data_IF_589608030322
#
_entry.id   IF_589608030322
#
_cell.length_a   1.000
_cell.length_b   1.000
_cell.length_c   1.000
_cell.angle_alpha   90.00
_cell.angle_beta   90.00
_cell.angle_gamma   90.00
#
_symmetry.space_group_name_H-M   'P 1'
#
loop_
_entity.id
_entity.type
_entity.pdbx_description
1 polymer ?
#
# COMPACT_ATOMS: atom_id res chain seq x y z
N UNK A 1 -11.15 -18.01 -18.98
CA UNK A 1 -10.23 -17.43 -19.47
C UNK A 1 -10.22 -15.74 -19.56
N UNK A 2 -10.09 -15.28 -18.71
CA UNK A 2 -10.68 -13.89 -18.72
C UNK A 2 -10.21 -12.81 -17.29
N UNK A 3 -9.94 -13.87 -16.17
CA UNK A 3 -9.83 -13.31 -15.01
C UNK A 3 -8.65 -12.52 -14.86
N UNK A 4 -7.23 -12.93 -15.18
CA UNK A 4 -5.95 -12.51 -14.89
C UNK A 4 -5.77 -11.01 -15.23
N UNK A 5 -6.45 -10.68 -16.63
CA UNK A 5 -6.10 -9.44 -17.29
C UNK A 5 -7.13 -8.11 -16.71
N UNK A 6 -8.35 -8.37 -16.11
CA UNK A 6 -9.00 -7.88 -15.54
C UNK A 6 -8.34 -7.17 -14.53
N UNK A 7 -7.87 -8.40 -13.36
CA UNK A 7 -7.38 -8.20 -12.20
C UNK A 7 -6.33 -6.90 -12.06
N UNK A 8 -5.49 -7.45 -13.06
CA UNK A 8 -4.10 -6.21 -13.64
C UNK A 8 -4.60 -4.55 -14.17
N UNK A 9 -5.51 -4.28 -14.63
CA UNK A 9 -6.14 -3.20 -14.94
C UNK A 9 -6.51 -2.61 -14.07
N UNK A 10 -7.55 -3.35 -12.66
CA UNK A 10 -7.97 -2.99 -11.91
C UNK A 10 -6.68 -2.53 -10.99
N UNK A 11 -5.76 -3.27 -10.46
CA UNK A 11 -5.08 -3.16 -9.80
C UNK A 11 -3.76 -1.71 -10.15
N UNK A 12 -3.76 -1.96 -11.45
CA UNK A 12 -3.41 -0.67 -12.13
C UNK A 12 -4.02 0.63 -11.69
N UNK A 13 -5.06 0.93 -11.90
CA UNK A 13 -6.12 1.91 -11.59
C UNK A 13 -5.90 1.78 -10.23
N UNK A 14 -5.80 1.50 -9.02
CA UNK A 14 -6.24 1.55 -8.03
C UNK A 14 -4.64 2.36 -7.71
N UNK A 15 -3.31 1.77 -8.33
CA UNK A 15 -2.39 2.08 -8.02
C UNK A 15 -2.25 3.98 -8.39
N UNK A 16 -2.84 4.29 -9.48
CA UNK A 16 -2.91 5.46 -10.12
C UNK A 16 -3.58 6.31 -9.31
N UNK A 17 -4.58 5.84 -8.53
CA UNK A 17 -5.49 6.96 -7.22
C UNK A 17 -4.54 6.94 -6.09
N UNK A 18 -3.87 5.85 -5.40
CA UNK A 18 -2.91 6.30 -4.73
C UNK A 18 -1.66 7.15 -4.34
N UNK A 19 -1.21 6.92 -6.18
CA UNK A 19 -0.22 8.48 -7.01
C UNK A 19 -1.27 9.49 -6.52
N UNK A 20 -2.37 9.53 -7.09
CA UNK A 20 -2.84 11.08 -6.79
C UNK A 20 -3.19 11.22 -5.39
N UNK A 21 -3.21 10.47 -4.63
CA UNK A 21 -3.54 10.74 -3.06
C UNK A 21 -1.96 11.03 -2.56
N UNK A 22 -0.45 11.18 -3.07
CA UNK A 22 0.30 11.47 -2.71
C UNK A 22 1.01 10.18 -2.37
N UNK A 23 0.93 8.88 -2.32
CA UNK A 23 1.60 7.68 -2.37
C UNK A 23 2.88 7.73 -3.44
N UNK A 24 3.71 7.60 -2.73
CA UNK A 24 5.47 7.28 -3.05
C UNK A 24 5.38 5.99 -3.33
N UNK A 25 5.71 5.47 -4.13
CA UNK A 25 5.90 4.16 -4.90
C UNK A 25 7.67 3.72 -4.74
N UNK A 26 8.08 3.25 -3.59
CA UNK A 26 9.38 2.18 -3.88
C UNK A 26 9.39 1.01 -4.42
N UNK A 27 10.34 0.78 -5.58
CA UNK A 27 10.88 -0.61 -5.91
C UNK A 27 11.57 -1.27 -5.31
N UNK A 28 11.75 -1.95 -4.15
CA UNK A 28 13.11 -2.15 -3.86
C UNK A 28 13.17 -3.91 -4.43
N UNK A 29 14.63 -3.86 -5.24
CA UNK A 29 15.02 -4.71 -5.56
C UNK A 29 15.95 -5.96 -5.17
N UNK A 30 15.91 -7.24 -5.19
CA UNK A 30 16.61 -8.13 -4.40
C UNK A 30 18.17 -8.03 -5.11
N UNK A 31 18.81 -8.67 -4.97
CA UNK A 31 20.48 -8.88 -5.08
C UNK A 31 20.61 -8.86 -6.06
N UNK A 32 19.34 -9.91 -7.07
CA UNK A 32 19.55 -9.97 -8.51
C UNK A 32 19.11 -9.11 -9.17
N UNK A 33 18.35 -7.93 -8.67
CA UNK A 33 18.20 -6.98 -9.23
C UNK A 33 16.74 -6.72 -9.92
N UNK A 34 16.15 -8.12 -9.57
CA UNK A 34 14.67 -8.20 -9.56
C UNK A 34 13.72 -7.61 -8.91
N UNK A 35 12.72 -7.50 -9.02
CA UNK A 35 11.62 -6.74 -8.12
C UNK A 35 11.82 -7.58 -7.26
N UNK A 36 11.39 -7.52 -5.79
CA UNK A 36 11.08 -7.65 -4.40
C UNK A 36 9.94 -7.37 -3.88
N UNK A 37 9.60 -6.26 -4.17
CA UNK A 37 8.55 -5.93 -3.93
C UNK A 37 8.00 -4.44 -4.39
N UNK A 38 6.73 -4.34 -4.38
CA UNK A 38 6.16 -2.78 -4.52
C UNK A 38 5.97 -1.99 -3.13
N UNK A 39 6.48 -1.10 -2.60
CA UNK A 39 6.25 -0.30 -1.65
C UNK A 39 5.64 0.95 -1.81
N UNK A 40 4.21 1.00 -1.10
CA UNK A 40 3.77 2.95 -1.47
C UNK A 40 3.27 3.05 -0.01
N UNK A 41 4.50 4.74 0.40
CA UNK A 41 4.46 5.04 1.34
C UNK A 41 3.92 6.78 1.41
N UNK A 42 2.73 6.88 2.14
CA UNK A 42 1.91 8.48 2.20
C UNK A 42 2.13 8.43 3.43
N UNK A 43 3.12 9.46 3.93
CA UNK A 43 3.02 10.36 5.33
C UNK A 43 1.86 11.61 4.86
N UNK A 44 1.14 11.70 5.50
CA UNK A 44 -0.67 12.86 5.62
C UNK A 44 -0.74 12.74 6.78
N UNK A 45 -0.49 14.26 6.94
CA UNK A 45 -1.21 14.67 8.66
C UNK A 45 -0.85 14.09 9.53
N UNK A 46 -0.98 13.21 10.25
CA UNK A 46 -0.95 12.81 11.51
C UNK A 46 -0.17 11.07 11.67
N UNK A 47 -0.56 10.71 9.93
CA UNK A 47 -0.55 8.96 10.21
C UNK A 47 0.69 8.87 8.90
N UNK A 48 0.76 7.65 9.01
CA UNK A 48 2.02 7.37 7.47
C UNK A 48 1.51 5.84 7.06
N UNK A 49 0.60 5.67 6.09
CA UNK A 49 0.22 5.24 5.37
C UNK A 49 1.21 4.16 4.54
N UNK A 50 1.43 2.82 4.76
CA UNK A 50 2.46 2.68 4.39
C UNK A 50 1.36 0.90 3.16
N UNK A 51 1.64 0.25 2.25
CA UNK A 51 1.77 -0.61 1.06
C UNK A 51 2.53 -1.19 0.97
N UNK A 52 2.78 -2.35 0.42
CA UNK A 52 3.61 -3.33 0.12
C UNK A 52 3.15 -5.06 -0.29
N UNK A 53 3.35 -4.67 -1.61
CA UNK A 53 3.04 -5.57 -2.72
C UNK A 53 3.77 -6.47 -2.98
N UNK A 54 4.15 -7.77 -2.44
CA UNK A 54 4.88 -9.09 -3.11
C UNK A 54 4.41 -9.72 -4.20
N UNK A 55 3.22 -10.27 -4.44
CA UNK A 55 2.69 -10.72 -5.17
C UNK A 55 1.16 -10.44 -5.27
N UNK A 56 0.21 -10.38 -6.06
CA UNK A 56 -0.96 -10.21 -6.65
C UNK A 56 -2.14 -10.55 -5.42
N UNK A 57 -1.63 -11.72 -4.66
CA UNK A 57 -2.34 -12.60 -3.55
C UNK A 57 -1.54 -12.08 -2.02
N UNK A 58 -1.04 -11.17 -2.40
CA UNK A 58 0.08 -11.25 -0.96
C UNK A 58 0.65 -9.65 -0.83
N UNK A 59 -0.36 -8.97 -0.26
CA UNK A 59 -0.35 -7.63 0.14
C UNK A 59 -0.69 -7.39 1.26
N UNK A 60 0.24 -6.60 1.97
CA UNK A 60 0.06 -5.67 3.17
C UNK A 60 0.04 -4.06 2.94
N UNK A 61 -1.29 -3.62 3.58
CA UNK A 61 -1.33 -2.11 4.09
C UNK A 61 -1.23 -2.33 5.36
N UNK A 62 -0.72 -1.00 6.42
CA UNK A 62 -0.56 -0.68 7.33
C UNK A 62 -0.82 0.76 7.74
N UNK A 63 -1.48 1.08 8.38
CA UNK A 63 -1.78 2.49 8.82
C UNK A 63 -1.25 2.46 10.18
N UNK A 64 0.05 3.35 10.22
CA UNK A 64 0.91 4.07 11.38
C UNK A 64 0.53 5.41 12.06
N UNK A 65 0.86 5.50 13.19
CA UNK A 65 1.12 7.35 13.89
C UNK A 65 2.76 7.40 12.79
N UNK A 66 2.28 8.70 13.04
CA UNK A 66 3.07 9.13 12.41
C UNK A 66 4.69 9.93 13.46
N UNK A 67 4.46 9.59 14.55
CA UNK A 67 5.27 9.35 15.96
C UNK A 67 5.92 8.12 15.39
N UNK A 68 6.02 7.24 14.89
CA UNK A 68 6.48 6.03 14.83
C UNK A 68 7.86 6.12 14.17
N UNK A 69 9.36 5.69 15.15
CA UNK A 69 10.47 6.14 14.83
C UNK A 69 10.79 4.88 13.36
N UNK A 70 10.35 3.99 13.71
CA UNK A 70 10.24 3.21 12.43
C UNK A 70 9.78 2.55 11.49
N UNK A 71 8.95 2.79 10.20
CA UNK A 71 8.18 2.94 9.45
C UNK A 71 8.44 1.89 8.90
N UNK A 72 9.15 0.95 8.74
CA UNK A 72 9.79 -0.26 8.00
C UNK A 72 9.74 -1.37 8.85
N UNK A 73 9.80 -1.94 10.18
CA UNK A 73 9.21 -2.37 11.53
C UNK A 73 8.49 -1.61 11.91
N UNK A 74 7.11 -1.56 11.63
CA UNK A 74 6.14 -0.36 12.82
C UNK A 74 5.87 -1.30 14.40
N UNK A 75 5.81 -0.77 15.17
CA UNK A 75 5.53 -1.83 16.06
C UNK A 75 3.95 -1.28 16.68
N UNK A 76 3.45 0.07 15.97
CA UNK A 76 2.22 0.76 16.57
C UNK A 76 1.49 0.62 14.77
N UNK A 77 0.47 0.26 15.12
CA UNK A 77 -0.81 0.51 13.88
C UNK A 77 -2.15 0.87 14.38
N UNK A 78 -2.51 1.90 13.41
CA UNK A 78 -4.13 2.38 14.06
C UNK A 78 -4.50 1.33 12.69
N UNK A 79 -4.38 0.76 12.00
CA UNK A 79 -5.02 -0.13 10.99
C UNK A 79 -4.04 -0.57 10.83
N UNK A 80 -4.65 -2.30 10.14
CA UNK A 80 -3.69 -3.41 9.48
C UNK A 80 -4.10 -4.40 8.47
N UNK A 81 -4.16 -4.47 6.93
CA UNK A 81 -4.90 -5.29 6.30
C UNK A 81 -3.75 -6.58 5.65
N UNK A 82 -4.05 -7.40 5.56
CA UNK A 82 -3.51 -8.70 4.43
C UNK A 82 -4.61 -8.89 3.66
N UNK A 83 -4.14 -9.80 2.30
CA UNK A 83 -4.74 -10.68 1.78
C UNK A 83 -4.06 -10.11 -0.49
N UNK A 84 -5.28 -10.09 -0.96
CA UNK A 84 -4.80 -9.57 -2.10
C UNK A 84 -4.42 -8.19 -2.73
N UNK A 85 -3.91 -8.25 -3.66
CA UNK A 85 -3.20 -6.75 -3.74
C UNK A 85 -4.68 -6.26 -4.05
N UNK A 86 -5.46 -6.77 -5.23
CA UNK A 86 -6.87 -5.81 -5.46
C UNK A 86 -7.93 -5.21 -4.30
N UNK A 87 -8.15 -6.41 -3.31
CA UNK A 87 -8.55 -6.08 -2.16
C UNK A 87 -8.04 -5.16 -1.15
N UNK A 88 -6.56 -5.57 -0.83
CA UNK A 88 -6.10 -4.60 0.19
C UNK A 88 -5.59 -3.29 -0.45
N UNK A 89 -6.03 -2.99 -1.66
CA UNK A 89 -5.70 -1.87 -2.16
C UNK A 89 -7.36 -1.00 -2.07
N UNK A 90 -8.10 -1.90 -2.38
CA UNK A 90 -9.63 -1.09 -1.94
C UNK A 90 -9.87 -0.65 -0.89
N UNK A 91 -9.48 -1.59 0.27
CA UNK A 91 -9.71 -1.18 1.79
C UNK A 91 -8.88 0.29 2.21
N UNK A 92 -8.13 0.21 1.53
CA UNK A 92 -7.01 1.18 1.94
C UNK A 92 -7.35 2.76 0.82
N UNK A 93 -7.89 2.39 -0.35
CA UNK A 93 -8.37 3.78 -0.66
C UNK A 93 -10.12 4.00 -0.16
N UNK A 94 -10.49 3.01 0.72
CA UNK A 94 -11.46 3.25 1.25
C UNK A 94 -11.47 4.16 2.86
N UNK A 95 -10.30 3.90 3.17
CA UNK A 95 -9.99 4.39 4.60
C UNK A 95 -9.80 6.19 4.45
N UNK A 96 -10.60 6.69 5.09
CA UNK A 96 -10.75 8.29 4.93
C UNK A 96 -9.64 8.54 5.39
N UNK A 97 -9.07 9.78 4.31
CA UNK A 97 -8.47 10.34 4.37
C UNK A 97 -8.34 11.26 5.61
N UNK A 98 -7.94 11.21 6.56
CA UNK A 98 -8.76 12.03 8.22
C UNK A 98 -8.53 13.14 7.96
N UNK A 99 -9.24 13.74 7.06
CA UNK A 99 -10.06 15.43 7.79
C UNK A 99 -10.91 14.99 8.67
N UNK A 100 -10.81 14.73 9.50
CA UNK A 100 -12.02 14.72 10.54
C UNK A 100 -11.53 15.94 11.66
N UNK A 101 -12.20 17.50 10.74
CA UNK A 101 -12.12 18.53 11.36
C UNK A 101 -11.07 19.40 12.16
#
# INVERSE_FOLDING_TARGET
MTSSTDQACRTTFQLRQLIERGFQFLHPRDARGELAAVVGVRAHDTVIDVVRLHTEDDAVAMRMPADEVNVLAPSRFSWRRHGSAARVLDELLELPDDRTA
#
